data_IF_568084383641
#
_entry.id   IF_568084383641
#
_cell.length_a   1.000
_cell.length_b   1.000
_cell.length_c   1.000
_cell.angle_alpha   90.00
_cell.angle_beta   90.00
_cell.angle_gamma   90.00
#
_symmetry.space_group_name_H-M   'P 1'
#
loop_
_entity.id
_entity.type
_entity.pdbx_description
1 polymer ?
#
# COMPACT_ATOMS: atom_id res chain seq x y z
N UNK A 1 -13.54 -29.73 3.43
CA UNK A 1 -11.91 -29.96 4.16
C UNK A 1 -11.23 -29.66 3.09
N UNK A 2 -10.81 -28.95 2.88
CA UNK A 2 -9.67 -28.62 1.42
C UNK A 2 -8.33 -28.32 2.09
N UNK A 3 -7.47 -29.45 1.76
CA UNK A 3 -6.11 -29.02 2.46
C UNK A 3 -5.16 -27.97 1.61
N UNK A 4 -4.88 -26.81 2.80
CA UNK A 4 -4.13 -26.15 2.36
C UNK A 4 -2.79 -26.85 1.71
N UNK A 5 -2.58 -27.15 0.44
CA UNK A 5 -1.13 -27.08 -0.16
C UNK A 5 0.09 -26.23 0.12
N UNK A 6 0.62 -26.95 1.09
CA UNK A 6 1.96 -26.30 1.51
C UNK A 6 2.66 -25.91 0.25
N UNK A 7 3.29 -24.84 -0.95
CA UNK A 7 4.01 -25.14 -1.92
C UNK A 7 5.10 -25.14 -0.79
N UNK A 8 6.19 -26.30 -0.98
CA UNK A 8 7.59 -26.44 -0.92
C UNK A 8 8.00 -25.35 -1.86
N UNK A 9 9.30 -24.15 -1.19
CA UNK A 9 9.50 -23.58 -1.97
C UNK A 9 10.97 -24.15 -2.85
N UNK A 10 11.29 -24.07 -4.01
CA UNK A 10 12.28 -24.60 -5.02
C UNK A 10 13.32 -24.62 -3.93
N UNK A 11 14.28 -25.75 -3.97
CA UNK A 11 15.28 -26.14 -2.72
C UNK A 11 16.73 -25.09 -3.21
N UNK A 12 16.52 -24.14 -4.15
CA UNK A 12 17.84 -23.44 -5.32
C UNK A 12 17.98 -21.81 -4.46
N UNK A 13 17.36 -21.66 -3.52
CA UNK A 13 17.35 -19.83 -2.89
C UNK A 13 17.58 -19.68 -1.42
N UNK A 14 17.88 -20.81 -0.75
CA UNK A 14 18.12 -20.50 0.93
C UNK A 14 19.59 -20.72 1.00
N UNK A 15 20.37 -19.84 0.77
CA UNK A 15 22.27 -20.33 1.07
C UNK A 15 22.29 -19.57 2.46
N UNK A 16 22.26 -20.51 3.59
CA UNK A 16 22.95 -20.32 4.83
C UNK A 16 23.52 -21.64 5.42
N UNK A 17 24.45 -21.44 6.09
CA UNK A 17 24.31 -23.10 7.01
C UNK A 17 23.63 -23.30 8.10
N UNK A 18 22.30 -24.60 8.15
CA UNK A 18 21.04 -24.67 8.21
C UNK A 18 21.88 -25.80 9.64
N UNK A 19 20.90 -25.16 10.71
CA UNK A 19 20.41 -25.90 12.07
C UNK A 19 20.88 -27.40 12.10
N UNK A 20 21.79 -28.29 12.56
CA UNK A 20 21.93 -29.66 12.51
C UNK A 20 21.56 -30.07 13.61
N UNK A 21 21.12 -29.86 15.05
CA UNK A 21 20.41 -30.05 16.31
C UNK A 21 19.38 -30.88 16.12
N UNK A 22 18.37 -30.35 14.79
CA UNK A 22 16.91 -31.14 14.80
C UNK A 22 16.90 -31.33 12.91
N UNK A 23 16.53 -32.49 12.93
CA UNK A 23 16.20 -32.83 11.72
C UNK A 23 15.35 -32.10 10.79
N UNK A 24 14.97 -31.51 9.83
CA UNK A 24 14.47 -31.20 8.90
C UNK A 24 14.41 -29.23 9.70
N UNK A 25 14.95 -28.65 10.32
CA UNK A 25 14.93 -27.51 10.90
C UNK A 25 15.52 -26.40 9.43
N UNK A 26 14.89 -25.51 9.13
CA UNK A 26 15.52 -24.50 8.35
C UNK A 26 16.49 -23.29 8.76
N UNK A 27 16.15 -23.72 9.90
CA UNK A 27 17.47 -22.32 10.98
C UNK A 27 18.19 -22.22 10.83
N UNK A 28 18.57 -21.01 10.79
CA UNK A 28 20.06 -20.55 10.71
C UNK A 28 21.56 -20.81 11.72
N UNK A 29 22.20 -22.05 11.64
CA UNK A 29 22.50 -22.06 12.78
C UNK A 29 23.57 -21.22 13.29
N UNK A 30 23.57 -21.32 14.62
CA UNK A 30 25.04 -20.19 15.10
C UNK A 30 26.17 -21.08 15.41
N UNK A 31 27.18 -20.34 14.59
CA UNK A 31 28.63 -20.60 15.05
C UNK A 31 29.17 -20.09 16.14
N UNK A 32 30.05 -21.41 16.81
CA UNK A 32 30.29 -22.42 16.14
C UNK A 32 29.49 -24.02 16.73
N UNK A 33 27.97 -23.48 17.05
CA UNK A 33 27.36 -25.13 18.17
C UNK A 33 26.85 -25.62 17.12
N UNK A 34 26.26 -25.19 15.70
CA UNK A 34 25.75 -25.86 14.51
C UNK A 34 24.41 -25.66 14.72
N UNK A 35 23.56 -25.66 15.93
CA UNK A 35 22.04 -24.89 16.57
C UNK A 35 21.81 -23.83 16.21
N UNK A 36 20.53 -23.59 15.40
CA UNK A 36 19.88 -22.01 15.40
C UNK A 36 19.86 -21.73 16.61
N UNK A 37 19.52 -20.30 16.97
CA UNK A 37 19.16 -20.08 18.33
C UNK A 37 17.91 -20.17 19.18
N UNK A 38 16.56 -21.10 18.08
CA UNK A 38 16.00 -22.09 18.94
C UNK A 38 16.36 -23.16 19.85
N UNK A 39 17.23 -24.04 19.04
CA UNK A 39 18.15 -25.09 19.33
C UNK A 39 19.11 -25.12 20.02
N UNK A 40 20.35 -24.06 20.21
CA UNK A 40 21.15 -24.30 21.45
C UNK A 40 21.13 -24.78 22.77
N UNK A 41 21.97 -25.25 22.66
CA UNK A 41 22.48 -26.14 24.63
C UNK A 41 22.29 -24.96 25.64
N UNK A 42 21.92 -25.09 26.54
CA UNK A 42 21.57 -23.93 27.56
C UNK A 42 22.36 -22.95 27.55
N UNK A 43 23.99 -23.86 27.71
CA UNK A 43 25.73 -23.12 27.64
C UNK A 43 25.29 -21.92 26.32
N UNK A 44 25.30 -22.81 25.20
CA UNK A 44 25.46 -21.95 23.75
C UNK A 44 24.66 -20.89 23.86
N UNK A 45 23.34 -21.35 24.26
CA UNK A 45 22.06 -19.96 24.29
C UNK A 45 22.84 -18.89 25.10
N UNK A 46 23.35 -18.65 26.60
CA UNK A 46 23.65 -18.14 27.44
C UNK A 46 24.67 -17.17 27.21
N UNK A 47 25.42 -17.82 26.01
CA UNK A 47 26.64 -17.14 25.36
C UNK A 47 25.92 -16.27 24.28
N UNK A 48 25.39 -16.42 23.47
CA UNK A 48 24.22 -16.07 22.68
C UNK A 48 23.61 -15.09 23.20
N UNK A 49 22.92 -15.20 24.33
CA UNK A 49 22.68 -13.98 24.96
C UNK A 49 23.55 -13.14 25.43
N UNK A 50 24.51 -13.40 26.04
CA UNK A 50 25.75 -12.52 26.50
C UNK A 50 25.98 -11.47 25.49
N UNK A 51 26.64 -12.05 24.45
CA UNK A 51 26.28 -11.42 22.84
C UNK A 51 25.72 -10.58 22.51
N UNK A 52 24.49 -9.84 22.78
CA UNK A 52 23.40 -9.09 22.72
C UNK A 52 23.90 -8.16 23.33
N UNK A 53 23.49 -6.89 22.55
CA UNK A 53 23.44 -5.08 23.21
C UNK A 53 22.66 -4.77 22.29
N UNK A 54 22.08 -3.53 23.00
CA UNK A 54 21.49 -2.44 21.75
C UNK A 54 22.41 -2.05 21.05
N UNK A 55 21.74 -2.16 19.82
CA UNK A 55 22.40 -2.50 18.07
C UNK A 55 22.80 -3.62 17.74
N UNK A 56 22.79 -4.78 18.36
CA UNK A 56 23.41 -5.79 17.75
C UNK A 56 22.50 -6.73 16.62
N UNK A 57 23.44 -6.86 15.49
CA UNK A 57 22.54 -7.76 14.74
C UNK A 57 21.78 -8.99 15.08
N UNK A 58 20.80 -9.33 14.33
CA UNK A 58 19.88 -10.28 14.79
C UNK A 58 19.88 -11.11 13.36
N UNK A 59 20.28 -12.23 13.78
CA UNK A 59 20.04 -13.51 12.80
C UNK A 59 19.08 -14.37 12.57
N UNK A 60 17.95 -14.66 12.56
CA UNK A 60 17.16 -15.62 12.96
C UNK A 60 16.18 -16.20 11.75
N UNK A 61 16.89 -16.19 10.28
CA UNK A 61 17.05 -16.39 9.45
C UNK A 61 16.67 -18.29 9.75
N UNK A 62 15.13 -18.28 9.08
CA UNK A 62 14.45 -19.69 8.53
C UNK A 62 13.96 -20.29 10.33
N UNK A 63 14.52 -20.00 11.30
CA UNK A 63 14.08 -20.10 12.64
C UNK A 63 12.74 -20.06 12.65
N UNK A 64 12.01 -21.07 13.01
CA UNK A 64 10.98 -21.32 13.81
C UNK A 64 10.91 -20.89 15.73
N UNK A 65 10.82 -19.82 15.37
CA UNK A 65 11.37 -18.48 16.87
C UNK A 65 10.15 -18.91 17.57
N UNK A 66 10.24 -19.32 18.56
CA UNK A 66 9.49 -19.39 19.81
C UNK A 66 9.25 -18.19 20.68
N UNK A 67 8.13 -18.12 21.18
CA UNK A 67 8.09 -16.88 22.04
C UNK A 67 8.76 -15.90 22.81
N UNK A 68 9.62 -17.22 23.81
CA UNK A 68 10.15 -16.63 24.42
C UNK A 68 11.56 -16.76 24.02
N UNK A 69 11.85 -17.14 22.93
CA UNK A 69 13.28 -16.75 22.28
C UNK A 69 13.19 -14.88 21.39
N UNK A 70 12.27 -14.57 21.46
CA UNK A 70 11.71 -13.41 20.79
C UNK A 70 11.81 -12.42 22.01
N UNK A 71 11.35 -12.69 23.00
CA UNK A 71 10.76 -12.06 23.84
C UNK A 71 12.46 -11.62 24.88
N UNK A 72 13.12 -12.46 24.84
CA UNK A 72 14.73 -12.61 25.66
C UNK A 72 15.25 -11.66 24.51
N UNK A 73 15.69 -11.95 23.24
CA UNK A 73 16.59 -11.61 22.12
C UNK A 73 15.94 -9.97 22.83
N UNK A 74 14.69 -9.26 22.03
CA UNK A 74 14.24 -8.20 22.37
C UNK A 74 14.58 -7.31 23.83
N UNK A 75 14.45 -7.93 25.19
CA UNK A 75 14.98 -7.75 26.04
C UNK A 75 16.12 -7.23 26.62
N UNK A 76 16.67 -8.10 25.89
CA UNK A 76 18.68 -8.28 25.73
C UNK A 76 18.87 -6.69 25.08
N UNK A 77 18.29 -6.74 23.79
CA UNK A 77 18.35 -5.32 22.84
C UNK A 77 17.67 -3.98 23.44
N UNK A 78 16.70 -4.39 24.48
CA UNK A 78 15.94 -3.05 24.79
C UNK A 78 17.33 -1.85 25.42
N UNK A 79 17.14 -0.90 24.76
CA UNK A 79 17.97 0.63 25.20
C UNK A 79 17.41 1.38 26.62
N UNK A 80 18.42 2.50 27.17
CA UNK A 80 17.90 3.06 28.37
C UNK A 80 16.72 3.68 28.36
N UNK A 81 16.02 4.11 26.47
CA UNK A 81 14.93 4.60 26.69
C UNK A 81 13.80 3.34 26.55
N UNK A 82 13.84 2.43 26.75
CA UNK A 82 12.72 1.42 26.68
C UNK A 82 12.51 0.80 25.75
N UNK A 83 13.02 0.89 24.70
CA UNK A 83 13.19 0.40 23.07
C UNK A 83 13.86 -0.64 22.72
N UNK A 84 13.51 -1.63 22.30
CA UNK A 84 14.66 -2.44 21.51
C UNK A 84 15.55 -1.44 20.89
N UNK A 85 16.94 -2.11 20.37
CA UNK A 85 17.56 -1.53 19.29
C UNK A 85 18.17 -2.38 18.71
N UNK A 86 18.13 -2.79 17.54
CA UNK A 86 18.47 -3.66 16.65
C UNK A 86 19.57 -3.16 15.39
N UNK A 87 20.55 -3.36 15.51
CA UNK A 87 21.37 -3.66 14.14
C UNK A 87 20.55 -3.95 13.25
N UNK A 88 21.64 -4.79 12.50
CA UNK A 88 20.48 -5.40 11.13
C UNK A 88 19.67 -6.37 11.42
N UNK A 89 18.84 -6.85 10.94
CA UNK A 89 17.98 -7.69 11.26
C UNK A 89 17.48 -8.86 10.20
N UNK A 90 18.10 -10.08 10.14
CA UNK A 90 17.27 -10.95 9.10
C UNK A 90 16.50 -12.03 9.73
N UNK A 91 15.00 -11.97 9.19
CA UNK A 91 13.87 -13.00 9.76
C UNK A 91 13.80 -13.58 8.44
N UNK A 92 14.25 -13.65 6.83
CA UNK A 92 13.93 -14.15 5.97
C UNK A 92 13.62 -15.97 6.04
N UNK A 93 12.74 -16.07 5.74
CA UNK A 93 11.91 -17.26 5.96
C UNK A 93 11.96 -18.01 7.54
N UNK A 94 11.69 -16.88 8.14
CA UNK A 94 11.27 -16.98 9.99
C UNK A 94 10.08 -17.48 9.89
N UNK A 95 9.37 -18.12 10.88
CA UNK A 95 8.25 -18.83 11.38
C UNK A 95 7.67 -17.74 12.76
N UNK A 96 7.54 -16.53 12.64
CA UNK A 96 7.12 -16.27 14.03
C UNK A 96 6.14 -15.87 15.31
N UNK A 97 5.89 -16.59 16.38
CA UNK A 97 5.11 -16.41 17.01
C UNK A 97 3.51 -15.50 16.74
N UNK A 98 2.61 -16.19 17.87
CA UNK A 98 1.11 -15.31 17.20
C UNK A 98 0.94 -14.27 18.04
N UNK A 99 1.98 -13.83 18.62
CA UNK A 99 2.26 -12.66 19.58
C UNK A 99 3.44 -11.76 19.67
N UNK A 100 4.03 -12.00 18.50
CA UNK A 100 5.47 -11.11 17.99
C UNK A 100 5.21 -9.86 18.87
N UNK A 101 5.68 -8.94 20.09
CA UNK A 101 5.55 -8.04 20.65
C UNK A 101 7.09 -6.89 19.80
N UNK A 102 6.76 -6.74 18.71
CA UNK A 102 7.88 -6.34 18.00
C UNK A 102 6.99 -4.65 17.92
N UNK A 103 6.61 -4.44 19.21
CA UNK A 103 5.85 -2.82 19.15
C UNK A 103 7.53 -1.63 19.53
N UNK A 104 7.46 -0.36 18.88
CA UNK A 104 8.36 0.43 19.25
C UNK A 104 9.77 0.27 19.28
N UNK A 105 10.18 -1.07 18.53
CA UNK A 105 11.87 -1.48 18.08
C UNK A 105 12.32 -0.31 17.13
N UNK A 106 13.43 -0.17 16.98
CA UNK A 106 14.54 0.42 16.12
C UNK A 106 15.65 -0.21 15.55
N UNK A 107 15.65 -0.25 14.38
CA UNK A 107 16.39 -1.30 13.94
C UNK A 107 17.57 0.03 13.15
N UNK A 108 18.47 -0.11 13.18
CA UNK A 108 19.86 1.13 12.96
C UNK A 108 20.35 0.91 11.30
N UNK A 109 20.33 -0.79 10.98
CA UNK A 109 20.97 -1.42 9.88
C UNK A 109 19.74 -1.84 9.06
N UNK A 110 20.16 -2.37 8.03
CA UNK A 110 18.95 -2.89 7.15
C UNK A 110 18.01 -3.99 7.39
N UNK A 111 16.64 -4.51 7.33
CA UNK A 111 15.81 -5.44 7.89
C UNK A 111 15.16 -6.11 6.79
N UNK A 112 15.60 -7.33 7.06
CA UNK A 112 14.59 -8.51 6.03
C UNK A 112 13.48 -9.48 6.61
N UNK A 113 12.82 -9.26 6.37
CA UNK A 113 11.58 -10.59 6.62
C UNK A 113 11.21 -10.95 5.82
N UNK A 114 12.18 -11.14 4.59
CA UNK A 114 11.73 -11.85 3.44
C UNK A 114 10.89 -13.34 3.62
N UNK A 115 9.95 -13.54 2.72
CA UNK A 115 9.19 -15.38 2.96
C UNK A 115 9.08 -15.61 4.51
N UNK A 116 8.73 -14.19 5.18
CA UNK A 116 8.51 -14.90 6.89
C UNK A 116 7.10 -15.24 6.87
N UNK A 117 6.74 -15.85 7.93
CA UNK A 117 5.48 -16.15 7.96
C UNK A 117 5.23 -16.03 9.78
N UNK A 118 4.61 -15.24 9.94
CA UNK A 118 3.40 -14.81 11.41
C UNK A 118 2.62 -15.22 11.21
N UNK A 119 2.26 -16.55 12.27
CA UNK A 119 1.15 -17.74 12.42
C UNK A 119 -0.34 -16.62 12.92
N UNK A 120 0.18 -15.71 14.11
CA UNK A 120 -1.13 -14.45 14.71
C UNK A 120 -1.12 -13.19 14.43
N UNK A 121 -1.43 -12.62 15.42
CA UNK A 121 -1.45 -10.99 15.41
C UNK A 121 -0.22 -10.53 15.64
N UNK A 122 0.16 -9.79 14.28
CA UNK A 122 1.48 -9.37 14.51
C UNK A 122 1.60 -7.51 14.42
N UNK A 123 2.16 -7.03 15.46
CA UNK A 123 2.53 -6.19 15.68
C UNK A 123 3.78 -5.05 15.75
N UNK A 124 3.95 -3.81 14.17
CA UNK A 124 5.02 -3.03 14.32
C UNK A 124 4.49 -1.56 14.59
N UNK A 125 4.00 -1.69 15.73
CA UNK A 125 3.38 -0.31 15.98
C UNK A 125 4.74 0.60 16.60
N UNK A 126 4.81 1.49 15.91
CA UNK A 126 5.44 2.90 16.38
C UNK A 126 7.30 1.98 15.99
N UNK A 127 7.11 1.54 15.10
CA UNK A 127 8.27 0.37 14.86
C UNK A 127 9.31 1.73 13.79
N UNK A 128 10.67 1.76 14.10
CA UNK A 128 11.67 2.56 13.33
C UNK A 128 12.44 1.70 12.32
N UNK A 129 12.41 1.95 11.06
CA UNK A 129 13.82 1.18 10.15
C UNK A 129 14.57 2.62 9.86
N UNK A 130 15.97 2.40 10.22
CA UNK A 130 16.68 3.48 9.51
C UNK A 130 17.03 3.13 8.21
N UNK A 131 17.55 1.80 8.47
CA UNK A 131 17.87 1.28 6.91
C UNK A 131 16.47 0.88 5.87
N UNK A 132 17.31 -0.15 5.25
CA UNK A 132 16.42 -0.51 4.24
C UNK A 132 15.25 -1.67 4.76
N UNK A 133 14.29 -1.45 4.78
CA UNK A 133 13.19 -2.67 5.42
C UNK A 133 12.72 -3.43 3.82
N UNK A 134 12.42 -4.72 4.26
CA UNK A 134 11.94 -5.77 3.01
C UNK A 134 11.09 -6.84 3.58
N UNK A 135 9.68 -7.09 3.43
CA UNK A 135 8.74 -7.93 3.91
C UNK A 135 8.47 -8.70 2.57
N UNK A 136 9.38 -8.61 1.49
CA UNK A 136 8.71 -9.27 0.20
C UNK A 136 8.67 -11.03 0.66
N UNK A 137 7.29 -11.30 -0.50
CA UNK A 137 6.38 -12.56 0.16
C UNK A 137 6.43 -13.46 1.87
N UNK A 138 6.29 -12.28 2.37
CA UNK A 138 5.30 -12.24 3.90
C UNK A 138 4.23 -12.95 3.99
N UNK A 139 4.16 -13.61 4.92
CA UNK A 139 2.91 -13.85 5.13
C UNK A 139 2.03 -13.63 6.42
N UNK A 140 1.07 -13.01 6.26
CA UNK A 140 0.27 -12.26 7.84
C UNK A 140 -0.69 -13.47 8.03
N UNK A 141 -0.73 -14.23 8.76
CA UNK A 141 -1.87 -15.39 8.59
C UNK A 141 -2.79 -14.36 9.52
N UNK A 142 -3.31 -13.73 10.11
CA UNK A 142 -3.75 -12.66 10.80
C UNK A 142 -3.85 -11.53 10.62
N UNK A 143 -4.63 -10.62 11.69
CA UNK A 143 -3.90 -9.13 11.88
C UNK A 143 -2.58 -8.31 11.97
N UNK A 144 -1.95 -7.40 11.09
CA UNK A 144 -1.36 -6.66 11.69
C UNK A 144 -1.14 -5.38 11.14
N UNK A 145 -0.64 -4.68 12.96
CA UNK A 145 -0.83 -3.09 12.66
C UNK A 145 0.96 -2.96 11.91
N UNK A 146 1.31 -1.99 11.54
CA UNK A 146 1.97 -0.75 11.47
C UNK A 146 1.96 0.48 11.54
N UNK A 147 0.89 0.46 12.51
CA UNK A 147 0.63 1.63 12.94
C UNK A 147 1.50 3.09 13.49
N UNK A 148 1.78 4.09 12.84
CA UNK A 148 2.71 5.10 13.51
C UNK A 148 4.31 4.78 12.77
N UNK A 149 4.29 3.46 12.61
CA UNK A 149 5.71 3.11 11.55
C UNK A 149 6.55 4.10 10.69
N UNK A 150 7.58 3.91 10.91
CA UNK A 150 8.45 4.84 10.42
C UNK A 150 9.61 4.22 9.24
N UNK A 151 9.21 4.59 8.03
CA UNK A 151 10.61 3.92 7.16
C UNK A 151 11.20 5.09 6.76
N UNK A 152 12.58 5.12 7.23
CA UNK A 152 13.11 6.33 6.74
C UNK A 152 13.88 5.91 5.27
N UNK A 153 14.03 5.03 4.47
CA UNK A 153 14.69 4.46 3.44
C UNK A 153 13.78 3.73 2.80
N UNK A 154 13.99 2.46 1.69
CA UNK A 154 13.37 2.07 0.88
C UNK A 154 12.62 0.86 1.46
N UNK A 155 10.79 0.62 1.54
CA UNK A 155 10.47 -0.38 2.08
C UNK A 155 9.87 -0.99 0.85
N UNK A 156 9.87 -2.35 0.91
CA UNK A 156 9.15 -3.48 0.12
C UNK A 156 8.59 -4.46 0.98
N UNK A 157 6.91 -4.21 0.39
CA UNK A 157 5.56 -5.66 0.99
C UNK A 157 5.18 -5.66 -0.38
N UNK A 158 6.10 -6.25 -1.25
CA UNK A 158 5.88 -7.15 -2.81
C UNK A 158 5.26 -8.42 -2.31
N UNK A 159 4.68 -8.96 -3.10
CA UNK A 159 3.92 -10.21 -2.98
C UNK A 159 3.80 -10.38 -1.36
N UNK A 160 3.52 -9.56 -0.60
CA UNK A 160 3.13 -9.99 0.95
C UNK A 160 1.42 -10.09 0.59
N UNK A 161 1.38 -11.42 1.83
CA UNK A 161 -0.53 -11.48 1.75
C UNK A 161 -0.61 -11.43 3.29
N UNK A 162 -1.38 -10.20 3.27
CA UNK A 162 -2.23 -9.93 4.56
C UNK A 162 -3.55 -10.77 4.54
N UNK A 163 -3.41 -11.41 5.22
CA UNK A 163 -4.74 -12.25 5.38
C UNK A 163 -5.93 -12.07 6.40
N UNK A 164 -5.76 -11.45 7.37
CA UNK A 164 -6.50 -10.48 8.10
C UNK A 164 -6.61 -8.93 7.82
N UNK A 165 -7.01 -8.05 9.01
CA UNK A 165 -6.68 -6.69 8.64
C UNK A 165 -4.91 -6.22 8.97
N UNK A 166 -4.89 -5.57 7.53
CA UNK A 166 -3.34 -4.75 7.74
C UNK A 166 -4.14 -3.58 8.00
N UNK A 167 -3.27 -2.68 8.91
CA UNK A 167 -3.43 -1.10 9.44
C UNK A 167 -2.00 -0.44 9.02
N UNK A 168 -1.99 0.43 8.60
CA UNK A 168 -0.94 1.19 8.15
C UNK A 168 -1.01 2.91 8.55
N UNK A 169 -1.88 2.64 9.42
CA UNK A 169 -2.40 4.37 9.82
C UNK A 169 -1.61 5.55 10.39
N UNK A 170 -1.24 6.39 9.98
CA UNK A 170 -0.15 7.39 10.32
C UNK A 170 0.82 6.86 10.28
N UNK A 171 1.53 5.55 9.60
CA UNK A 171 2.70 5.04 8.97
C UNK A 171 3.47 6.31 8.31
N UNK A 172 4.46 6.53 8.15
CA UNK A 172 5.87 7.14 7.41
C UNK A 172 6.50 6.35 6.18
N UNK A 173 6.54 6.91 5.00
CA UNK A 173 7.67 6.80 4.41
C UNK A 173 8.83 8.13 3.92
N UNK A 174 9.83 8.09 4.15
CA UNK A 174 10.64 9.10 3.81
C UNK A 174 10.63 8.71 2.61
N UNK A 175 10.96 7.73 1.57
CA UNK A 175 10.87 7.29 0.20
C UNK A 175 10.26 6.78 -0.66
N UNK A 176 9.89 5.94 -1.11
CA UNK A 176 9.51 5.31 -2.21
C UNK A 176 9.21 3.69 -0.98
N UNK A 177 7.79 3.54 -1.06
CA UNK A 177 6.90 2.36 -0.65
C UNK A 177 6.47 1.49 -1.38
N UNK A 178 6.68 0.22 -1.74
CA UNK A 178 6.37 -0.49 -2.32
C UNK A 178 5.37 -2.26 -1.73
N UNK A 179 4.37 -2.01 -2.60
CA UNK A 179 3.15 -2.96 -2.20
C UNK A 179 2.89 -3.51 -3.68
N UNK A 180 3.71 -4.00 -4.85
CA UNK A 180 3.84 -4.25 -5.84
C UNK A 180 3.11 -5.94 -5.17
N UNK A 181 1.72 -6.05 -6.46
CA UNK A 181 1.60 -8.00 -6.39
C UNK A 181 1.30 -8.13 -4.76
N UNK A 182 0.86 -7.15 -3.64
CA UNK A 182 0.34 -7.22 -2.55
C UNK A 182 -0.72 -8.01 -2.75
N UNK A 183 -0.96 -8.34 -1.79
CA UNK A 183 -2.84 -8.94 -1.58
C UNK A 183 -3.15 -8.72 -0.11
N UNK A 184 -4.30 -8.33 -0.01
CA UNK A 184 -4.98 -7.92 1.02
C UNK A 184 -6.17 -8.17 0.85
N UNK A 185 -6.23 -9.86 1.70
CA UNK A 185 -7.62 -10.62 1.90
C UNK A 185 -8.74 -10.18 3.08
N UNK A 186 -7.72 -9.63 3.75
CA UNK A 186 -8.68 -8.66 4.97
C UNK A 186 -8.90 -7.16 4.99
N UNK A 187 -9.79 -6.40 5.20
CA UNK A 187 -9.32 -4.99 5.15
C UNK A 187 -7.97 -4.39 5.45
N UNK A 188 -7.75 -3.14 4.35
CA UNK A 188 -6.41 -2.23 4.45
C UNK A 188 -7.06 -1.09 4.78
N UNK A 189 -6.01 -0.65 6.05
CA UNK A 189 -6.50 1.24 5.94
C UNK A 189 -4.64 1.54 6.15
N UNK A 190 -4.66 2.52 5.11
CA UNK A 190 -3.68 3.41 5.20
C UNK A 190 -3.55 4.84 5.35
N UNK A 191 -5.01 4.88 6.73
CA UNK A 191 -5.64 6.61 6.87
C UNK A 191 -4.26 7.39 7.23
N UNK A 192 -4.51 8.61 7.36
CA UNK A 192 -3.04 9.54 7.61
C UNK A 192 -1.88 9.01 7.02
N UNK A 193 -1.57 8.01 6.29
CA UNK A 193 -0.24 8.04 5.83
C UNK A 193 0.45 8.73 5.24
N UNK A 194 1.65 8.65 5.08
CA UNK A 194 2.51 9.82 4.52
C UNK A 194 3.67 9.28 3.66
N UNK A 195 3.70 9.21 2.14
CA UNK A 195 4.68 8.93 1.37
C UNK A 195 6.11 10.36 0.92
N UNK A 196 6.66 9.86 0.94
CA UNK A 196 7.70 10.93 1.05
C UNK A 196 8.36 10.81 -0.91
N UNK A 197 7.71 10.07 -1.56
CA UNK A 197 7.61 9.96 -2.98
C UNK A 197 6.52 8.93 -3.55
N UNK A 198 6.95 7.65 -3.67
CA UNK A 198 5.79 7.23 -4.34
C UNK A 198 5.06 5.97 -3.18
N UNK A 199 4.00 6.02 -4.01
CA UNK A 199 3.23 4.80 -2.88
C UNK A 199 3.18 3.86 -4.35
N UNK A 200 3.62 2.94 -4.28
CA UNK A 200 3.75 1.90 -5.63
C UNK A 200 2.79 0.87 -5.34
N UNK A 201 1.55 0.60 -5.58
CA UNK A 201 0.32 -0.59 -4.96
C UNK A 201 0.03 -1.41 -6.56
N UNK A 202 0.88 -1.25 -7.50
CA UNK A 202 0.38 -1.66 -9.02
C UNK A 202 0.52 -3.28 -8.86
N UNK A 203 -0.52 -3.59 -9.37
CA UNK A 203 -1.24 -5.38 -9.63
C UNK A 203 -1.22 -5.56 -8.10
N UNK A 204 -1.57 -4.54 -6.96
CA UNK A 204 -1.63 -5.02 -5.99
C UNK A 204 -3.49 -5.71 -5.89
N UNK A 205 -3.98 -6.67 -5.34
CA UNK A 205 -5.20 -6.85 -4.93
C UNK A 205 -5.77 -7.09 -3.75
N UNK A 206 -6.63 -6.05 -3.76
CA UNK A 206 -7.53 -5.58 -2.12
C UNK A 206 -9.13 -6.14 -1.94
N UNK A 207 -8.88 -7.65 -1.59
CA UNK A 207 -9.92 -8.49 -1.12
C UNK A 207 -11.18 -7.59 -0.49
N UNK A 208 -10.41 -7.08 0.66
CA UNK A 208 -11.22 -6.33 1.69
C UNK A 208 -11.43 -4.83 1.15
N UNK A 209 -11.64 -4.05 2.19
CA UNK A 209 -11.85 -3.11 1.95
C UNK A 209 -10.69 -2.19 2.19
N UNK A 210 -10.82 -0.94 1.21
CA UNK A 210 -9.04 -0.40 1.13
C UNK A 210 -9.96 1.08 1.47
N UNK A 211 -8.73 1.73 2.51
CA UNK A 211 -8.79 3.27 3.10
C UNK A 211 -7.97 3.66 2.98
N UNK A 212 -8.14 4.60 2.15
CA UNK A 212 -7.55 6.04 1.85
C UNK A 212 -7.24 7.53 2.50
N UNK A 213 -7.71 7.47 3.73
CA UNK A 213 -7.91 8.81 4.08
C UNK A 213 -6.63 10.00 4.52
N UNK A 214 -7.05 11.02 3.79
CA UNK A 214 -6.04 11.94 4.89
C UNK A 214 -4.64 11.47 4.49
N UNK A 215 -4.33 10.40 3.32
CA UNK A 215 -2.98 10.30 2.53
C UNK A 215 -2.24 11.51 2.17
N UNK A 216 -0.78 11.55 2.20
CA UNK A 216 0.31 12.05 1.40
C UNK A 216 0.63 11.41 0.71
N UNK A 217 1.30 11.91 -0.43
CA UNK A 217 1.81 10.91 -1.19
C UNK A 217 2.79 12.53 -2.17
N UNK A 218 4.06 12.27 -1.94
CA UNK A 218 4.94 13.66 -2.45
C UNK A 218 5.30 13.39 -3.77
N UNK A 219 5.16 12.29 -4.81
CA UNK A 219 5.18 12.08 -6.20
C UNK A 219 3.98 11.66 -6.66
N UNK A 220 3.99 10.42 -6.58
CA UNK A 220 3.23 9.50 -7.47
C UNK A 220 2.28 8.07 -6.89
N UNK A 221 1.02 8.26 -6.40
CA UNK A 221 0.04 7.25 -6.25
C UNK A 221 -0.04 6.18 -7.12
N UNK A 222 -0.31 5.16 -7.16
CA UNK A 222 -0.03 4.43 -8.21
C UNK A 222 -0.73 3.02 -8.11
N UNK A 223 -1.53 2.49 -9.10
CA UNK A 223 -2.27 1.66 -8.60
C UNK A 223 -2.72 1.09 -9.88
N UNK A 224 -1.61 1.22 -10.74
CA UNK A 224 -2.35 0.77 -12.12
C UNK A 224 -2.06 -0.82 -11.85
N UNK A 225 -3.56 -1.30 -13.18
CA UNK A 225 -3.69 -3.03 -12.52
C UNK A 225 -3.88 -3.22 -11.02
N UNK A 226 -4.53 -2.43 -10.49
CA UNK A 226 -4.85 -2.82 -9.05
C UNK A 226 -6.45 -3.20 -9.32
N UNK A 227 -6.99 -4.41 -7.86
CA UNK A 227 -7.79 -4.76 -8.27
C UNK A 227 -8.62 -4.46 -6.96
N UNK A 228 -9.69 -4.33 -7.39
CA UNK A 228 -10.53 -3.78 -5.85
C UNK A 228 -12.20 -4.32 -5.77
N UNK A 229 -12.21 -5.18 -4.48
CA UNK A 229 -13.74 -6.20 -5.07
C UNK A 229 -14.71 -5.59 -4.15
N UNK A 230 -14.31 -4.59 -3.02
CA UNK A 230 -15.59 -4.16 -2.44
C UNK A 230 -15.29 -2.27 -2.65
N UNK A 231 -15.23 -1.71 -3.61
CA UNK A 231 -14.95 -0.39 -3.69
C UNK A 231 -13.80 0.10 -3.60
N UNK A 232 -13.61 1.66 -4.57
CA UNK A 232 -12.20 2.47 -3.57
C UNK A 232 -12.82 3.60 -3.19
N UNK A 233 -12.37 3.64 -2.47
CA UNK A 233 -12.70 5.70 -1.65
C UNK A 233 -11.17 5.35 -1.25
N UNK A 234 -10.68 6.44 -2.74
CA UNK A 234 -9.32 7.30 -2.67
C UNK A 234 -9.73 9.35 -2.22
N UNK A 235 -9.58 8.92 -0.59
CA UNK A 235 -9.48 10.24 -0.24
C UNK A 235 -10.69 10.62 1.36
N UNK A 236 -10.76 12.35 1.28
CA UNK A 236 -9.69 13.22 0.81
C UNK A 236 -8.20 12.93 1.12
N UNK A 237 -7.45 13.26 -0.12
CA UNK A 237 -5.74 12.90 -0.04
C UNK A 237 -5.18 14.15 -1.25
N UNK A 238 -4.23 14.07 -1.01
CA UNK A 238 -3.07 14.83 -1.63
C UNK A 238 -2.15 13.95 -2.44
N UNK A 239 -1.81 14.01 -4.00
CA UNK A 239 -0.96 13.29 -4.40
C UNK A 239 -0.46 14.61 -5.42
N UNK A 240 1.00 14.81 -5.01
CA UNK A 240 1.53 16.61 -5.54
C UNK A 240 2.26 15.98 -7.26
N UNK A 241 2.14 14.70 -7.46
CA UNK A 241 2.61 14.55 -8.71
C UNK A 241 1.41 13.95 -9.47
N UNK A 242 0.70 12.95 -9.06
CA UNK A 242 -0.46 12.48 -9.52
C UNK A 242 -0.86 11.40 -9.00
N UNK A 243 -2.17 10.69 -9.39
CA UNK A 243 -2.72 9.29 -9.31
C UNK A 243 -2.72 8.65 -10.44
N UNK A 244 -2.67 7.32 -10.45
CA UNK A 244 -3.05 6.21 -12.23
C UNK A 244 -3.37 5.38 -11.58
N UNK A 245 -4.49 5.36 -11.81
CA UNK A 245 -5.54 4.01 -12.02
C UNK A 245 -5.39 3.39 -13.15
N UNK A 246 -4.79 3.42 -13.90
CA UNK A 246 -4.65 2.79 -15.36
C UNK A 246 -4.50 1.65 -15.06
N UNK A 247 -5.84 0.65 -15.80
CA UNK A 247 -6.12 -0.97 -15.94
C UNK A 247 -6.71 -1.23 -14.83
N UNK A 248 -7.04 -0.59 -13.96
CA UNK A 248 -7.29 -0.91 -12.22
C UNK A 248 -9.00 -1.21 -12.54
N UNK A 249 -8.97 -2.48 -12.20
CA UNK A 249 -10.57 -3.38 -11.92
C UNK A 249 -11.39 -3.00 -10.36
N UNK A 250 -12.38 -2.30 -10.54
CA UNK A 250 -12.86 -1.81 -8.98
C UNK A 250 -14.57 -2.24 -8.68
N UNK A 251 -14.75 -3.07 -8.38
CA UNK A 251 -16.56 -3.41 -8.17
C UNK A 251 -17.32 -2.81 -6.99
N UNK A 252 -17.84 -2.13 -7.11
CA UNK A 252 -18.72 -1.72 -5.79
C UNK A 252 -18.31 -0.10 -5.89
N UNK A 253 -18.18 0.49 -7.09
CA UNK A 253 -17.56 1.63 -7.01
C UNK A 253 -16.54 2.25 -6.79
N UNK A 254 -16.33 3.59 -7.52
CA UNK A 254 -14.94 4.66 -7.52
C UNK A 254 -15.56 5.75 -6.94
N UNK A 255 -14.97 6.19 -5.97
CA UNK A 255 -14.77 7.48 -5.05
C UNK A 255 -13.35 8.13 -5.10
N UNK A 256 -13.08 9.47 -5.67
CA UNK A 256 -11.91 9.81 -5.66
C UNK A 256 -11.86 11.21 -5.54
N UNK A 257 -11.80 11.67 -4.35
CA UNK A 257 -11.68 12.94 -3.69
C UNK A 257 -10.53 13.27 -3.54
N UNK A 258 -9.77 14.36 -4.17
CA UNK A 258 -8.31 14.43 -4.17
C UNK A 258 -7.79 15.93 -4.99
N UNK A 259 -6.55 16.28 -4.54
CA UNK A 259 -6.00 17.22 -4.94
C UNK A 259 -4.79 16.89 -5.60
N UNK A 260 -4.70 16.43 -6.73
CA UNK A 260 -3.25 16.01 -7.60
C UNK A 260 -3.21 17.23 -8.78
N UNK A 261 -2.18 17.07 -9.68
CA UNK A 261 -1.92 17.55 -10.96
C UNK A 261 -2.31 16.69 -11.85
N UNK A 262 -2.14 15.24 -11.63
CA UNK A 262 -2.77 14.21 -12.60
C UNK A 262 -3.19 13.50 -12.17
N UNK A 263 -4.38 12.94 -12.38
CA UNK A 263 -5.19 12.00 -12.51
C UNK A 263 -5.61 11.06 -13.32
N UNK A 264 -4.88 9.84 -13.57
CA UNK A 264 -5.49 9.05 -14.53
C UNK A 264 -6.03 7.59 -14.54
N UNK A 265 -7.12 7.37 -15.65
CA UNK A 265 -8.09 6.50 -14.68
C UNK A 265 -8.13 5.21 -15.83
N UNK A 266 -6.96 5.69 -16.89
CA UNK A 266 -6.77 4.87 -18.72
C UNK A 266 -7.34 3.77 -18.25
N UNK A 267 -8.46 3.02 -19.16
CA UNK A 267 -8.06 1.29 -19.26
C UNK A 267 -9.33 0.75 -18.26
N UNK A 268 -9.56 1.96 -17.24
CA UNK A 268 -9.72 0.98 -15.61
C UNK A 268 -11.23 0.73 -16.24
N UNK A 269 -11.74 -0.16 -15.70
CA UNK A 269 -12.98 -0.89 -15.67
C UNK A 269 -14.20 -0.98 -13.92
N UNK A 270 -14.86 0.22 -13.78
CA UNK A 270 -15.41 0.26 -12.88
C UNK A 270 -17.14 -0.42 -13.03
N UNK A 271 -17.34 -1.45 -12.20
CA UNK A 271 -18.62 -1.83 -11.66
C UNK A 271 -19.14 -1.17 -10.85
N UNK A 272 -20.05 -0.36 -11.56
CA UNK A 272 -20.79 0.89 -10.28
C UNK A 272 -20.73 1.96 -10.45
N UNK A 273 -20.87 2.82 -10.14
CA UNK A 273 -21.15 4.18 -10.26
C UNK A 273 -19.40 5.33 -9.94
N UNK A 274 -18.97 6.15 -10.65
CA UNK A 274 -17.75 6.50 -10.24
C UNK A 274 -17.64 8.55 -10.03
N UNK A 275 -16.94 8.71 -9.17
CA UNK A 275 -17.20 9.85 -8.65
C UNK A 275 -15.75 10.32 -8.17
N UNK A 276 -15.41 11.83 -9.23
CA UNK A 276 -14.27 12.60 -9.03
C UNK A 276 -14.75 13.92 -8.30
N UNK A 277 -14.40 14.15 -7.39
CA UNK A 277 -14.00 15.48 -6.30
C UNK A 277 -12.74 15.74 -6.89
N UNK A 278 -12.27 16.61 -7.51
CA UNK A 278 -10.69 16.96 -7.80
C UNK A 278 -10.51 18.61 -7.94
N UNK A 279 -8.98 18.47 -7.56
CA UNK A 279 -8.73 19.99 -7.66
C UNK A 279 -7.48 19.59 -8.18
N UNK A 280 -6.74 20.70 -8.90
CA UNK A 280 -5.77 20.92 -9.56
C UNK A 280 -5.66 20.36 -10.85
N UNK A 281 -6.57 19.61 -11.01
CA UNK A 281 -6.34 17.81 -12.22
C UNK A 281 -6.29 17.62 -13.18
N UNK A 282 -5.23 17.61 -14.19
CA UNK A 282 -5.68 17.04 -15.54
C UNK A 282 -6.09 15.94 -15.45
N UNK A 283 -7.93 15.26 -15.69
CA UNK A 283 -7.60 13.91 -15.30
C UNK A 283 -8.43 12.97 -17.12
N UNK A 284 -7.51 12.52 -16.92
CA UNK A 284 -8.06 11.34 -18.53
C UNK A 284 -8.70 10.00 -17.87
N UNK A 285 -9.43 9.74 -18.56
CA UNK A 285 -10.92 9.38 -18.62
C UNK A 285 -10.79 8.10 -19.95
N UNK A 286 -9.72 8.12 -21.00
CA UNK A 286 -9.44 7.30 -22.24
C UNK A 286 -9.68 5.87 -21.70
N UNK A 287 -10.87 5.19 -22.45
CA UNK A 287 -10.62 3.50 -22.36
C UNK A 287 -11.00 3.09 -21.33
N UNK A 288 -11.58 4.00 -20.48
CA UNK A 288 -12.00 3.66 -18.89
C UNK A 288 -13.56 2.88 -19.79
N UNK A 289 -14.35 1.94 -18.55
CA UNK A 289 -15.64 1.31 -18.96
C UNK A 289 -16.11 1.38 -17.38
N UNK A 290 -17.70 2.04 -17.40
CA UNK A 290 -18.50 2.59 -16.34
C UNK A 290 -19.26 1.72 -16.47
N UNK A 291 -19.84 0.73 -15.78
CA UNK A 291 -21.11 0.11 -15.41
C UNK A 291 -22.51 0.86 -15.29
N UNK A 292 -22.10 1.94 -13.94
CA UNK A 292 -22.53 2.89 -13.89
C UNK A 292 -22.78 4.27 -14.16
N UNK A 293 -22.87 5.13 -13.46
CA UNK A 293 -22.37 6.66 -13.88
C UNK A 293 -21.65 7.20 -13.46
N UNK A 294 -20.93 8.39 -13.74
CA UNK A 294 -19.82 8.81 -13.70
C UNK A 294 -20.20 10.11 -13.37
N UNK A 295 -19.03 11.02 -12.31
CA UNK A 295 -19.66 12.25 -12.22
C UNK A 295 -17.83 13.31 -11.90
N UNK A 296 -17.80 14.31 -12.52
CA UNK A 296 -16.41 14.62 -12.25
C UNK A 296 -16.96 16.02 -12.08
N UNK A 297 -16.58 17.15 -10.73
CA UNK A 297 -16.90 18.02 -10.04
C UNK A 297 -15.42 18.92 -9.63
N UNK A 298 -15.27 19.94 -10.45
CA UNK A 298 -14.34 21.10 -9.85
C UNK A 298 -14.16 21.34 -8.43
N UNK A 299 -13.54 21.39 -7.28
CA UNK A 299 -13.70 21.69 -6.01
C UNK A 299 -13.15 22.90 -5.92
N UNK A 300 -14.48 24.03 -5.58
CA UNK A 300 -13.96 25.68 -5.46
C UNK A 300 -12.99 25.79 -4.16
N UNK A 301 -13.40 25.22 -3.00
CA UNK A 301 -13.00 25.20 -1.30
C UNK A 301 -11.61 24.40 -1.75
N UNK A 302 -10.62 24.55 -0.64
CA UNK A 302 -10.03 23.60 -0.18
C UNK A 302 -10.42 22.46 0.77
N UNK A 303 -10.02 20.98 -0.15
CA UNK A 303 -10.35 19.87 0.57
C UNK A 303 -10.07 19.67 2.34
N UNK A 304 -11.03 19.57 3.59
CA UNK A 304 -10.69 19.99 4.61
C UNK A 304 -10.42 18.57 5.04
N UNK A 305 -8.71 19.02 5.84
CA UNK A 305 -8.93 17.83 7.15
C UNK A 305 -7.06 17.26 5.83
N UNK A 306 -6.88 17.89 4.89
CA UNK A 306 -5.80 17.88 3.91
C UNK A 306 -5.11 19.10 3.58
N UNK A 307 -3.44 18.81 3.77
CA UNK A 307 -2.60 19.83 3.56
C UNK A 307 -2.31 19.99 2.06
N UNK A 308 -3.13 21.24 1.15
CA UNK A 308 -2.53 21.10 -0.26
C UNK A 308 -1.76 22.05 -0.78
N UNK A 309 -1.20 21.74 -1.60
CA UNK A 309 -0.16 22.98 -2.27
C UNK A 309 -0.88 23.82 -2.90
N UNK A 310 0.24 25.40 -2.61
CA UNK A 310 -0.87 26.35 -3.30
C UNK A 310 -0.50 26.72 -5.23
N UNK A 311 -0.75 25.63 -5.62
CA UNK A 311 -0.70 25.48 -7.08
C UNK A 311 -1.77 26.65 -7.87
N UNK A 312 -1.45 27.31 -8.96
CA UNK A 312 -2.40 27.92 -9.67
C UNK A 312 -2.63 27.72 -11.06
N UNK A 313 -3.80 27.11 -11.99
CA UNK A 313 -5.21 27.67 -11.41
C UNK A 313 -5.79 26.46 -10.71
N UNK A 314 -6.55 26.73 -9.61
CA UNK A 314 -6.86 25.42 -8.98
C UNK A 314 -8.13 24.27 -9.88
N UNK A 315 -8.18 24.68 -11.25
CA UNK A 315 -9.49 24.29 -11.77
C UNK A 315 -8.54 22.71 -12.41
N UNK A 316 -9.89 22.10 -12.64
CA UNK A 316 -9.88 20.69 -13.14
C UNK A 316 -9.68 20.58 -15.04
N UNK A 317 -9.33 20.29 -15.34
CA UNK A 317 -9.58 19.85 -16.82
C UNK A 317 -9.56 18.20 -17.27
N UNK A 318 -10.48 17.97 -17.56
CA UNK A 318 -10.35 16.55 -18.22
C UNK A 318 -10.23 16.71 -19.83
N UNK A 319 -9.05 16.09 -19.95
CA UNK A 319 -7.99 15.57 -21.02
C UNK A 319 -8.75 14.59 -21.97
N UNK A 320 -9.34 13.51 -21.65
CA UNK A 320 -9.27 12.60 -22.80
C UNK A 320 -10.48 12.14 -22.30
N UNK A 321 -11.83 11.74 -23.53
CA UNK A 321 -12.85 10.66 -22.65
C UNK A 321 -12.96 9.54 -23.88
N UNK A 322 -11.86 9.30 -25.18
CA UNK A 322 -12.02 8.80 -26.10
C UNK A 322 -12.33 7.06 -25.65
N UNK A 323 -13.00 6.76 -26.45
CA UNK A 323 -13.55 5.02 -25.95
C UNK A 323 -13.71 5.07 -24.67
N UNK A 324 -13.79 5.70 -23.75
CA UNK A 324 -14.68 5.56 -22.51
C UNK A 324 -16.30 5.40 -23.06
N UNK A 325 -16.40 4.25 -22.39
CA UNK A 325 -18.16 3.57 -21.83
C UNK A 325 -18.56 3.77 -20.57
N UNK A 326 -19.88 4.77 -20.88
CA UNK A 326 -20.42 5.40 -19.97
C UNK A 326 -21.91 5.52 -20.15
N UNK A 327 -22.59 5.31 -19.38
CA UNK A 327 -23.97 5.66 -19.40
C UNK A 327 -24.38 7.00 -19.26
N UNK A 328 -24.02 7.48 -18.36
CA UNK A 328 -24.01 9.24 -18.06
C UNK A 328 -22.67 9.71 -17.77
N UNK A 329 -21.96 10.75 -18.03
CA UNK A 329 -20.61 11.68 -17.68
C UNK A 329 -21.42 12.78 -17.42
N UNK A 330 -21.62 13.27 -15.84
CA UNK A 330 -21.64 14.69 -15.10
C UNK A 330 -20.45 15.34 -15.28
N UNK A 331 -20.16 16.42 -15.58
CA UNK A 331 -19.18 17.07 -15.45
C UNK A 331 -19.66 18.81 -14.74
N UNK A 332 -19.15 19.51 -13.60
CA UNK A 332 -19.78 20.22 -13.06
C UNK A 332 -18.31 21.03 -12.98
N UNK A 333 -18.19 22.44 -13.41
CA UNK A 333 -16.82 23.36 -13.11
C UNK A 333 -15.47 22.92 -13.63
N UNK A 334 -15.92 21.79 -14.64
CA UNK A 334 -14.51 21.30 -15.16
C UNK A 334 -14.07 22.00 -17.26
N UNK A 335 -13.04 22.37 -17.28
CA UNK A 335 -12.42 22.52 -18.06
C UNK A 335 -12.71 21.90 -19.35
N UNK A 336 -12.83 22.10 -20.61
CA UNK A 336 -12.85 20.62 -21.11
C UNK A 336 -12.46 21.40 -22.78
N UNK A 337 -11.54 22.55 -22.69
CA UNK A 337 -10.56 23.04 -23.72
C UNK A 337 -9.78 21.88 -24.18
N UNK A 338 -9.49 21.27 -25.00
CA UNK A 338 -8.55 20.32 -25.20
C UNK A 338 -8.72 18.51 -25.40
N UNK A 339 -10.35 18.81 -24.44
CA UNK A 339 -10.58 17.04 -24.55
C UNK A 339 -10.55 16.28 -25.98
N UNK A 340 -9.87 15.76 -25.81
CA UNK A 340 -10.45 13.91 -26.80
C UNK A 340 -11.28 13.55 -26.69
N UNK A 341 -12.32 14.08 -27.83
CA UNK A 341 -13.87 13.30 -27.67
C UNK A 341 -13.61 11.78 -28.49
N UNK A 342 -14.93 11.37 -28.33
CA UNK A 342 -15.12 10.38 -29.20
C UNK A 342 -15.52 10.97 -30.70
N UNK A 343 -15.01 9.93 -31.60
CA UNK A 343 -16.23 10.98 -32.86
C UNK A 343 -17.76 10.40 -33.04
N UNK A 344 -18.47 9.41 -32.40
CA UNK A 344 -19.80 9.48 -32.41
C UNK A 344 -19.92 9.65 -30.80
N UNK A 345 -21.25 10.26 -30.53
CA UNK A 345 -21.47 11.04 -29.13
C UNK A 345 -22.23 10.23 -28.44
N UNK A 346 -21.63 9.20 -27.86
CA UNK A 346 -22.46 8.33 -26.68
C UNK A 346 -22.13 8.90 -25.24
N UNK A 347 -21.39 9.76 -25.15
CA UNK A 347 -21.02 10.51 -23.71
C UNK A 347 -22.04 11.80 -23.93
N UNK A 348 -22.82 11.81 -23.13
CA UNK A 348 -23.53 13.03 -22.83
C UNK A 348 -23.05 14.23 -21.40
N UNK A 349 -21.97 14.46 -21.70
CA UNK A 349 -21.57 15.68 -20.84
C UNK A 349 -22.69 17.25 -20.65
N UNK A 350 -22.83 17.18 -19.21
CA UNK A 350 -23.65 18.44 -18.53
C UNK A 350 -22.96 19.65 -18.10
N UNK A 351 -22.64 20.29 -18.23
CA UNK A 351 -22.53 21.42 -17.17
C UNK A 351 -20.72 21.93 -17.54
N UNK A 352 -19.76 21.42 -18.42
CA UNK A 352 -18.62 21.73 -19.02
C UNK A 352 -18.55 23.39 -19.07
N UNK A 353 -17.24 23.99 -18.92
CA UNK A 353 -17.15 25.66 -19.49
C UNK A 353 -16.35 24.82 -20.58
N UNK A 354 -16.23 25.77 -21.36
CA UNK A 354 -15.92 25.71 -22.76
C UNK A 354 -14.30 26.72 -22.75
N UNK A 355 -13.84 26.69 -23.40
CA UNK A 355 -12.41 27.26 -23.47
C UNK A 355 -12.49 28.71 -24.36
N UNK A 356 -12.18 29.51 -23.45
CA UNK A 356 -11.81 31.06 -24.31
C UNK A 356 -11.56 31.11 -25.73
N UNK A 357 -12.17 31.43 -26.39
CA UNK A 357 -12.08 31.59 -28.03
C UNK A 357 -12.41 30.23 -28.70
N UNK A 358 -13.49 28.94 -28.46
CA UNK A 358 -13.89 27.73 -28.94
C UNK A 358 -15.74 28.23 -29.70
N UNK A 359 -15.70 28.43 -30.98
CA UNK A 359 -17.46 28.71 -31.57
C UNK A 359 -18.59 27.64 -30.69
N UNK A 360 -19.08 28.51 -30.22
CA UNK A 360 -20.22 28.05 -29.58
C UNK A 360 -21.26 27.07 -30.54
N UNK A 361 -20.78 25.93 -30.38
CA UNK A 361 -21.91 24.44 -30.68
C UNK A 361 -22.50 24.00 -29.65
N UNK A 362 -24.31 24.87 -29.53
CA UNK A 362 -25.23 23.85 -28.91
C UNK A 362 -25.04 23.31 -28.50
N UNK A 363 -24.42 23.43 -27.03
CA UNK A 363 -24.87 21.94 -25.65
C UNK A 363 -26.13 22.29 -25.02
N UNK A 364 -27.36 22.02 -25.86
CA UNK A 364 -28.28 22.16 -24.77
C UNK A 364 -29.30 21.45 -25.79
N UNK A 365 -29.81 19.93 -25.16
CA UNK A 365 -31.61 19.25 -25.29
C UNK A 365 -31.86 20.03 -24.39
N UNK A 366 -33.20 20.69 -24.06
CA UNK A 366 -33.87 20.61 -23.57
C UNK A 366 -34.77 19.35 -23.19
N UNK A 367 -35.05 18.52 -22.38
CA UNK A 367 -36.32 17.56 -22.33
C UNK A 367 -37.24 18.45 -22.55
N UNK A 368 -38.35 18.77 -23.54
CA UNK A 368 -39.43 19.05 -23.95
C UNK A 368 -40.16 17.64 -23.52
N UNK A 369 -40.70 17.63 -22.39
CA UNK A 369 -42.31 17.09 -21.95
C UNK A 369 -43.25 17.41 -22.19
N UNK A 370 -43.55 17.23 -23.52
CA UNK A 370 -45.50 17.87 -23.32
C UNK A 370 -46.27 17.78 -22.46
N UNK A 371 -47.17 18.17 -22.22
CA UNK A 371 -48.64 18.44 -20.77
C UNK A 371 -49.20 16.81 -21.26
#
# INVERSE_FOLDING_TARGET
>A
MGGVVLHEPSPASLFWPRCTAVAGCTGRAAEPAGGCPAHLSPREFERFMDALRPGTEVDLRGVTVPSWLLEAVLDAVTGPDGRPHLGRTRFDGAVLPSDAPLRGFCVEGDSSFDGACFLGVASFHDARFFGNASFRDVRFGRDVSFQGARFHRHSSFEETVFTGEATFDGARWHVDASFRHAVFVGAASFDHAAFGRDAAMQAASFGGAASFRRVRVARRARFERAKFRRGLRLGPLVALGGISLADAVVHGGLHVHAAARQVSVRGATVYGDAEFGLRYAELDLADAAFTGTASVRSLSEPIPGVMEPSWPPADVRLTSVQRTDVALLQVTGVDLGGCALPRRSEVRARGGRPAAGTPRRSWLRRATGRS
#
